data_IF_936812895968
#
_entry.id   IF_936812895968
#
_cell.length_a   1.000
_cell.length_b   1.000
_cell.length_c   1.000
_cell.angle_alpha   90.00
_cell.angle_beta   90.00
_cell.angle_gamma   90.00
#
_symmetry.space_group_name_H-M   'P 1'
#
loop_
_entity.id
_entity.type
_entity.pdbx_description
1 polymer ?
#
# COMPACT_ATOMS: atom_id res chain seq x y z
N UNK A 1 17.75 19.17 -2.62
CA UNK A 1 16.77 18.41 -1.76
C UNK A 1 17.65 17.15 -1.95
N UNK A 2 18.39 16.62 -1.07
CA UNK A 2 18.92 14.92 -1.10
C UNK A 2 17.80 14.49 -0.65
N UNK A 3 17.89 12.84 -0.96
CA UNK A 3 17.23 12.18 -0.68
C UNK A 3 17.60 11.00 -0.35
N UNK A 4 17.97 10.67 0.92
CA UNK A 4 18.12 9.07 1.28
C UNK A 4 17.03 7.90 1.57
N UNK A 5 17.37 7.00 0.62
CA UNK A 5 16.94 5.55 0.15
C UNK A 5 17.13 4.86 1.44
N UNK A 6 16.31 3.77 2.14
CA UNK A 6 16.89 2.54 2.93
C UNK A 6 15.52 1.60 3.41
N UNK A 7 15.49 1.16 4.50
CA UNK A 7 14.99 -0.04 4.86
C UNK A 7 14.58 0.65 6.05
N UNK A 8 13.51 0.10 6.45
CA UNK A 8 12.51 1.17 7.60
C UNK A 8 12.85 -0.08 8.92
N UNK A 9 13.72 1.05 10.11
CA UNK A 9 13.86 0.04 11.43
C UNK A 9 12.56 -0.04 12.22
N UNK A 10 12.57 -0.89 13.04
CA UNK A 10 11.13 -1.02 13.56
C UNK A 10 11.18 -0.51 14.31
N UNK A 11 12.01 0.87 15.04
CA UNK A 11 11.83 1.59 15.46
C UNK A 11 11.21 2.94 14.52
N UNK A 12 11.37 3.51 13.67
CA UNK A 12 10.33 4.16 12.69
C UNK A 12 9.04 3.70 12.21
N UNK A 13 8.78 2.52 12.96
CA UNK A 13 7.21 2.05 12.10
C UNK A 13 6.17 3.09 12.37
N UNK A 14 5.91 3.75 13.83
CA UNK A 14 5.23 4.48 14.00
C UNK A 14 5.42 5.71 13.09
N UNK A 15 6.33 6.32 12.60
CA UNK A 15 6.75 7.18 11.74
C UNK A 15 5.93 7.15 10.21
N UNK A 16 6.40 5.44 10.16
CA UNK A 16 5.48 5.14 8.86
C UNK A 16 4.02 5.23 8.72
N UNK A 17 3.63 4.79 10.09
CA UNK A 17 1.72 4.73 9.51
C UNK A 17 1.75 5.85 9.88
N UNK A 18 2.42 7.04 10.89
CA UNK A 18 1.46 8.21 10.64
C UNK A 18 1.43 9.12 8.82
N UNK A 19 2.44 9.13 8.26
CA UNK A 19 2.86 9.10 7.17
C UNK A 19 1.97 8.90 6.16
N UNK A 20 1.60 6.97 6.25
CA UNK A 20 0.62 6.25 5.29
C UNK A 20 -0.93 7.04 5.69
N UNK A 21 -1.11 7.09 7.11
CA UNK A 21 -2.46 7.65 7.84
C UNK A 21 -2.23 9.33 7.28
N UNK A 22 -2.15 10.06 7.18
CA UNK A 22 -1.42 11.56 6.54
C UNK A 22 -1.66 11.14 5.02
N UNK A 23 -1.27 10.32 4.32
CA UNK A 23 -1.09 10.78 2.96
C UNK A 23 -2.85 9.96 2.13
N UNK A 24 -3.25 9.08 3.05
CA UNK A 24 -4.40 8.15 2.97
C UNK A 24 -5.31 8.74 3.56
N UNK A 25 -5.89 9.91 3.82
CA UNK A 25 -6.88 10.67 5.05
C UNK A 25 -7.73 11.24 3.36
N UNK A 26 -7.33 11.08 2.31
CA UNK A 26 -8.04 11.65 0.87
C UNK A 26 -8.19 11.04 0.02
N UNK A 27 -7.42 9.88 0.23
CA UNK A 27 -7.77 9.02 -0.93
C UNK A 27 -9.25 8.25 -1.00
N UNK A 28 -9.50 8.09 -2.03
CA UNK A 28 -10.75 7.73 -2.33
C UNK A 28 -10.93 6.01 -2.34
N UNK A 29 -10.07 5.22 -2.19
CA UNK A 29 -9.90 4.04 -1.75
C UNK A 29 -10.45 3.65 -0.10
N UNK A 30 -10.10 4.74 1.00
CA UNK A 30 -10.65 5.03 2.18
C UNK A 30 -11.74 5.83 2.50
N UNK A 31 -11.89 7.02 1.75
CA UNK A 31 -13.43 7.74 1.79
C UNK A 31 -14.51 7.36 1.63
N UNK A 32 -14.39 6.03 0.50
CA UNK A 32 -15.87 5.90 0.33
C UNK A 32 -16.65 5.06 1.42
N UNK A 33 -15.19 3.87 1.98
CA UNK A 33 -16.00 3.17 3.35
C UNK A 33 -16.03 4.08 4.84
N UNK A 34 -14.98 4.88 5.16
CA UNK A 34 -14.86 6.03 6.00
C UNK A 34 -15.15 7.69 5.50
N UNK A 35 -16.72 7.17 5.74
CA UNK A 35 -16.65 9.05 5.14
C UNK A 35 -16.57 10.15 6.45
N UNK A 36 -16.92 9.78 7.88
CA UNK A 36 -16.31 10.13 8.74
C UNK A 36 -14.94 10.48 9.09
N UNK A 37 -14.32 11.62 8.96
CA UNK A 37 -12.49 11.72 8.68
C UNK A 37 -12.23 11.20 10.25
N UNK A 38 -12.77 11.32 11.46
CA UNK A 38 -12.72 11.15 12.58
C UNK A 38 -12.22 9.53 12.85
N UNK A 39 -13.41 8.73 12.21
CA UNK A 39 -13.54 7.42 11.79
C UNK A 39 -12.18 7.03 11.27
N UNK A 40 -12.38 7.51 10.14
CA UNK A 40 -11.05 7.13 9.18
C UNK A 40 -9.75 7.42 9.79
N UNK A 41 -9.51 8.42 10.90
CA UNK A 41 -8.14 8.56 11.07
C UNK A 41 -7.69 7.44 12.33
N UNK A 42 -8.79 6.95 12.73
CA UNK A 42 -8.32 6.30 13.76
C UNK A 42 -8.25 4.55 13.22
N UNK A 43 -9.14 4.32 11.92
CA UNK A 43 -9.26 3.20 11.17
C UNK A 43 -7.47 2.90 10.63
N UNK A 44 -7.20 4.02 9.79
CA UNK A 44 -6.19 3.88 9.54
C UNK A 44 -4.94 3.81 10.04
N UNK A 45 -4.67 4.66 11.44
CA UNK A 45 -3.86 4.63 12.02
C UNK A 45 -3.60 2.82 12.84
N UNK A 46 -4.99 2.61 13.28
CA UNK A 46 -5.24 1.24 13.82
C UNK A 46 -4.60 0.18 12.77
N UNK A 47 -5.22 0.27 11.72
CA UNK A 47 -5.02 -0.51 10.32
C UNK A 47 -3.31 -0.39 10.11
N UNK A 48 -2.68 0.69 9.82
CA UNK A 48 -1.84 0.43 9.13
C UNK A 48 -0.52 -0.02 10.58
N UNK A 49 -0.45 0.59 11.91
CA UNK A 49 0.72 0.03 12.45
C UNK A 49 0.10 -1.97 12.22
N UNK A 50 -1.38 -2.41 13.04
CA UNK A 50 -1.21 -3.64 13.49
C UNK A 50 -1.06 -4.63 12.17
N UNK A 51 -0.87 -4.15 11.04
CA UNK A 51 -0.23 -4.89 9.81
C UNK A 51 1.20 -4.62 9.61
N UNK A 52 1.39 -3.39 9.69
CA UNK A 52 2.87 -2.94 10.00
C UNK A 52 3.77 -4.20 10.89
N UNK A 53 3.34 -4.38 12.56
CA UNK A 53 3.80 -5.23 13.30
C UNK A 53 3.61 -6.88 12.88
N UNK A 54 2.14 -7.01 12.08
CA UNK A 54 2.13 -8.46 11.85
C UNK A 54 3.20 -8.79 10.61
N UNK A 55 3.72 -7.81 9.66
CA UNK A 55 4.45 -7.89 8.42
C UNK A 55 5.75 -7.75 8.43
N UNK A 56 5.83 -7.18 10.00
CA UNK A 56 7.46 -6.45 10.22
C UNK A 56 8.26 -8.07 10.42
N UNK A 57 9.33 -7.91 9.38
CA UNK A 57 10.35 -8.93 8.69
C UNK A 57 9.93 -10.22 8.24
N UNK A 58 8.20 -10.17 7.63
CA UNK A 58 8.12 -10.59 6.61
C UNK A 58 8.09 -10.30 5.38
N UNK A 59 7.79 -9.17 5.18
CA UNK A 59 7.79 -8.42 4.01
C UNK A 59 8.96 -7.21 3.61
N UNK A 60 9.22 -6.50 2.77
CA UNK A 60 10.45 -5.38 2.79
C UNK A 60 9.39 -4.15 2.76
N UNK A 61 10.07 -3.09 4.13
CA UNK A 61 9.62 -1.81 3.95
C UNK A 61 10.67 -0.90 3.71
N UNK A 62 10.09 -0.41 2.44
CA UNK A 62 11.39 0.85 1.58
C UNK A 62 10.98 2.26 2.30
N UNK A 63 11.88 3.10 2.66
CA UNK A 63 11.83 4.45 2.63
C UNK A 63 12.58 5.10 2.08
N UNK A 64 11.91 6.67 2.18
CA UNK A 64 12.56 8.03 1.53
C UNK A 64 12.96 9.08 2.78
N UNK A 65 13.77 9.21 2.67
CA UNK A 65 14.26 10.34 4.06
C UNK A 65 14.67 11.54 3.46
N UNK A 66 13.74 12.81 3.62
CA UNK A 66 14.62 14.22 3.43
C UNK A 66 15.17 15.29 4.80
N UNK A 67 16.53 15.35 5.25
CA UNK A 67 16.81 15.29 6.02
C UNK A 67 16.77 15.11 7.30
N UNK A 68 16.62 13.93 7.72
CA UNK A 68 16.59 13.02 8.50
C UNK A 68 15.01 12.43 8.42
N UNK A 69 13.75 13.19 8.15
CA UNK A 69 12.35 12.99 7.93
C UNK A 69 12.20 12.06 7.07
N UNK A 70 11.14 10.82 7.68
CA UNK A 70 10.32 10.04 6.04
C UNK A 70 9.26 10.78 5.60
N UNK A 71 9.42 11.09 3.83
CA UNK A 71 8.90 11.29 3.42
C UNK A 71 8.05 10.73 1.90
N UNK A 72 8.56 9.37 2.32
CA UNK A 72 7.87 8.08 1.38
C UNK A 72 8.02 6.92 1.96
N UNK A 73 7.30 5.72 2.35
CA UNK A 73 7.32 5.03 2.84
C UNK A 73 6.65 3.77 1.39
N UNK A 74 7.20 2.35 1.33
CA UNK A 74 6.42 1.38 0.51
C UNK A 74 6.52 0.08 1.25
N UNK A 75 5.37 -0.49 1.26
CA UNK A 75 5.37 -2.26 1.68
C UNK A 75 5.51 -2.91 0.34
N UNK A 76 6.43 -3.75 0.19
CA UNK A 76 6.67 -4.37 -1.05
C UNK A 76 6.92 -6.38 -0.88
N UNK A 77 6.14 -6.90 -1.40
CA UNK A 77 6.02 -7.99 -1.27
C UNK A 77 6.87 -9.12 -1.93
N UNK A 78 8.00 -10.18 -1.58
CA UNK A 78 8.49 -10.80 -2.74
C UNK A 78 7.93 -12.18 -2.81
N UNK A 79 7.84 -12.89 -4.07
CA UNK A 79 7.33 -14.27 -4.47
C UNK A 79 6.98 -14.94 -3.66
N UNK A 80 7.92 -15.64 -2.55
CA UNK A 80 8.04 -16.25 -1.12
C UNK A 80 6.90 -15.48 -0.01
N UNK A 81 6.28 -14.73 0.02
CA UNK A 81 5.93 -13.57 0.70
C UNK A 81 4.57 -14.56 0.93
N UNK A 82 4.40 -14.94 2.22
CA UNK A 82 3.19 -15.87 2.75
C UNK A 82 2.07 -14.79 3.72
N UNK A 83 1.28 -14.34 3.35
CA UNK A 83 0.41 -13.21 3.70
C UNK A 83 -0.43 -14.20 5.45
N UNK A 84 0.37 -13.78 6.47
CA UNK A 84 -0.05 -14.00 7.64
C UNK A 84 -1.05 -14.61 8.07
N UNK A 85 -1.67 -15.11 8.80
CA UNK A 85 -2.62 -16.11 9.36
C UNK A 85 -4.08 -14.94 10.17
N UNK A 86 -5.17 -15.16 10.17
CA UNK A 86 -6.24 -14.46 11.14
C UNK A 86 -5.55 -14.41 12.49
N UNK A 87 -4.91 -15.36 13.13
CA UNK A 87 -4.68 -15.32 14.17
C UNK A 87 -3.19 -14.68 14.50
N UNK A 88 -2.85 -14.67 13.73
CA UNK A 88 -1.25 -13.70 13.23
C UNK A 88 -1.82 -12.39 13.59
N UNK A 89 -2.43 -11.85 12.89
CA UNK A 89 -3.21 -10.62 12.97
C UNK A 89 -3.81 -10.13 14.12
N UNK A 90 -4.53 -11.44 14.68
CA UNK A 90 -5.32 -11.10 16.03
C UNK A 90 -4.38 -11.34 17.13
N UNK A 91 -3.04 -11.86 17.20
CA UNK A 91 -2.31 -11.85 18.38
C UNK A 91 -1.50 -10.35 18.06
N UNK A 92 -1.35 -9.52 17.07
CA UNK A 92 -1.29 -8.27 17.38
C UNK A 92 -2.06 -7.10 17.26
N UNK A 93 -3.46 -7.40 17.96
CA UNK A 93 -4.46 -6.79 18.17
C UNK A 93 -5.32 -6.18 16.71
N UNK A 94 -4.86 -7.17 16.17
CA UNK A 94 -6.01 -6.73 14.67
C UNK A 94 -7.78 -6.29 15.32
N UNK A 95 -8.12 -7.10 16.10
CA UNK A 95 -9.66 -6.76 16.39
C UNK A 95 -9.57 -5.30 16.97
N UNK A 96 -8.32 -4.86 18.02
CA UNK A 96 -8.76 -3.15 18.29
C UNK A 96 -8.80 -1.77 17.27
N UNK A 97 -9.06 -2.60 15.73
CA UNK A 97 -9.53 -2.11 14.43
C UNK A 97 -10.53 -1.63 14.56
N UNK A 98 -11.42 -2.26 14.92
CA UNK A 98 -13.16 -2.09 15.26
C UNK A 98 -13.58 -1.52 16.36
N UNK A 99 -12.69 -0.80 17.49
CA UNK A 99 -12.97 0.17 18.53
C UNK A 99 -13.34 1.37 17.84
N UNK A 100 -14.65 1.93 18.20
CA UNK A 100 -15.11 2.99 18.03
C UNK A 100 -15.11 3.09 16.43
N UNK A 101 -15.42 2.63 15.68
CA UNK A 101 -15.62 2.50 14.32
C UNK A 101 -16.83 1.46 13.95
N UNK A 102 -17.49 1.92 12.61
CA UNK A 102 -18.17 0.84 12.30
C UNK A 102 -18.18 -0.66 11.75
N UNK A 103 -18.46 -1.85 12.48
CA UNK A 103 -18.29 -2.45 12.19
C UNK A 103 -18.10 -3.26 10.24
N UNK A 104 -19.28 -2.66 9.92
CA UNK A 104 -19.69 -2.67 9.26
C UNK A 104 -18.64 -2.17 7.63
N UNK A 105 -18.46 -0.82 8.14
CA UNK A 105 -17.27 0.20 7.29
C UNK A 105 -16.17 -0.55 6.85
N UNK A 106 -15.48 -1.26 8.11
CA UNK A 106 -14.40 -1.99 7.86
C UNK A 106 -14.75 -3.14 7.40
N UNK A 107 -15.33 -4.18 7.34
CA UNK A 107 -15.79 -5.35 6.58
C UNK A 107 -15.85 -4.87 5.25
N UNK A 108 -16.78 -4.17 4.87
CA UNK A 108 -16.70 -3.59 3.49
C UNK A 108 -15.13 -3.34 2.64
N UNK A 109 -14.94 -2.73 3.47
CA UNK A 109 -13.36 -2.14 2.97
C UNK A 109 -12.58 -3.37 2.66
N UNK A 110 -12.52 -4.52 4.10
CA UNK A 110 -11.87 -5.74 4.01
C UNK A 110 -12.51 -6.33 2.43
N UNK A 111 -13.61 -6.61 2.27
CA UNK A 111 -14.41 -7.59 1.10
C UNK A 111 -13.99 -6.57 0.17
N UNK A 112 -14.07 -5.19 -0.24
CA UNK A 112 -13.69 -4.80 -1.50
C UNK A 112 -11.70 -4.59 -1.93
N UNK A 113 -11.10 -4.89 -0.36
CA UNK A 113 -9.25 -4.90 -1.12
C UNK A 113 -9.10 -6.30 -1.38
N UNK A 114 -9.77 -7.18 -0.92
CA UNK A 114 -9.61 -8.77 -1.37
C UNK A 114 -10.39 -8.66 -3.10
N UNK A 115 -10.95 -8.00 -3.29
CA UNK A 115 -11.41 -8.14 -4.86
C UNK A 115 -10.70 -7.11 -5.39
N UNK A 116 -10.03 -5.73 -5.17
CA UNK A 116 -9.18 -5.02 -5.65
C UNK A 116 -7.66 -5.70 -6.13
N UNK A 117 -7.19 -6.20 -4.88
CA UNK A 117 -6.33 -6.90 -4.91
C UNK A 117 -5.72 -8.35 -5.83
N UNK A 118 -6.84 -8.90 -5.75
CA UNK A 118 -6.97 -10.28 -6.38
C UNK A 118 -6.08 -10.43 -8.03
N UNK A 119 -6.18 -9.50 -8.22
CA UNK A 119 -5.45 -9.91 -9.73
C UNK A 119 -3.88 -9.86 -9.62
N UNK A 120 -3.70 -9.04 -8.86
CA UNK A 120 -2.02 -8.75 -8.39
C UNK A 120 -1.36 -9.76 -8.05
N UNK A 121 -2.37 -10.17 -6.53
CA UNK A 121 -1.48 -11.47 -6.01
C UNK A 121 -1.76 -12.69 -6.95
N UNK A 122 -2.62 -12.86 -8.03
CA UNK A 122 -2.98 -14.13 -9.21
C UNK A 122 -1.80 -14.12 -9.67
N UNK A 123 -1.28 -13.11 -10.13
CA UNK A 123 -0.29 -12.39 -10.96
C UNK A 123 0.74 -12.55 -10.29
N UNK A 124 1.26 -12.15 -9.35
CA UNK A 124 2.16 -12.60 -8.45
C UNK A 124 2.57 -14.04 -8.45
N UNK A 125 1.35 -15.01 -7.88
CA UNK A 125 1.69 -16.40 -7.94
C UNK A 125 2.13 -17.21 -8.86
N UNK A 126 1.77 -16.57 -9.69
CA UNK A 126 2.10 -17.25 -11.39
C UNK A 126 3.69 -16.84 -11.84
N UNK A 127 3.70 -16.60 -10.99
CA UNK A 127 5.95 -16.46 -11.51
C UNK A 127 6.54 -16.55 -10.02
N UNK A 128 7.98 -16.86 -9.91
CA UNK A 128 8.34 -17.15 -9.28
C UNK A 128 9.81 -15.79 -8.63
N UNK A 129 9.46 -14.57 -9.20
CA UNK A 129 10.35 -13.28 -9.83
C UNK A 129 9.65 -12.55 -9.45
N UNK A 130 7.95 -12.36 -9.42
CA UNK A 130 6.91 -11.11 -9.44
C UNK A 130 6.41 -10.65 -7.67
N UNK A 131 7.28 -9.11 -7.90
CA UNK A 131 6.82 -8.73 -6.48
C UNK A 131 5.49 -7.94 -6.64
N UNK A 132 5.25 -7.97 -5.91
CA UNK A 132 3.52 -7.20 -5.55
C UNK A 132 3.63 -5.92 -4.17
N UNK A 133 3.73 -4.94 -4.72
CA UNK A 133 4.18 -3.49 -3.80
C UNK A 133 2.23 -3.13 -3.42
N UNK A 134 2.38 -3.74 -2.13
CA UNK A 134 0.64 -3.52 -1.17
C UNK A 134 0.55 -1.79 -0.26
N UNK A 135 1.21 -1.32 -0.25
CA UNK A 135 1.11 -0.17 0.05
C UNK A 135 2.40 1.12 -0.43
N UNK A 136 1.97 2.11 -1.00
CA UNK A 136 2.91 3.60 -1.27
C UNK A 136 2.12 4.68 -0.80
N UNK A 137 3.22 5.40 -0.08
CA UNK A 137 2.62 6.59 0.34
C UNK A 137 3.90 7.79 0.40
N UNK A 138 3.77 8.43 -0.56
CA UNK A 138 3.92 9.84 -0.08
C UNK A 138 3.69 10.78 0.36
N UNK A 139 4.47 12.02 1.50
CA UNK A 139 4.17 12.53 2.56
C UNK A 139 3.52 13.64 1.36
N UNK A 140 2.30 14.61 1.65
CA UNK A 140 1.71 15.11 0.93
C UNK A 140 2.21 16.41 0.48
N UNK A 141 2.91 17.38 1.39
CA UNK A 141 3.77 18.52 1.51
C UNK A 141 5.08 18.21 0.28
N UNK A 142 5.38 16.96 0.59
CA UNK A 142 6.08 16.29 -0.24
C UNK A 142 5.95 15.49 -1.90
N UNK A 143 4.62 15.65 -2.24
CA UNK A 143 4.07 15.28 -3.74
C UNK A 143 4.50 16.25 -4.59
N UNK A 144 4.43 15.86 -5.97
CA UNK A 144 4.92 16.75 -6.94
C UNK A 144 6.24 17.20 -7.28
N UNK A 145 6.87 16.81 -6.22
CA UNK A 145 8.39 16.71 -6.33
C UNK A 145 9.81 16.39 -6.57
N UNK A 146 9.12 15.01 -7.35
CA UNK A 146 9.37 13.74 -8.24
C UNK A 146 10.26 13.23 -7.18
N UNK A 147 10.07 13.24 -5.71
CA UNK A 147 10.46 12.48 -5.01
C UNK A 147 9.70 10.47 -5.18
N UNK A 148 8.71 10.61 -5.59
CA UNK A 148 7.28 9.54 -6.23
C UNK A 148 8.27 8.73 -6.92
N UNK A 149 8.55 8.92 -8.12
CA UNK A 149 9.56 8.53 -9.30
C UNK A 149 11.25 8.31 -8.66
N UNK A 150 11.71 8.78 -8.18
CA UNK A 150 13.14 8.17 -7.72
C UNK A 150 12.64 7.43 -6.64
N UNK A 151 11.72 7.02 -5.87
CA UNK A 151 11.44 6.22 -5.08
C UNK A 151 11.13 4.75 -5.90
N UNK A 152 10.13 5.07 -7.08
CA UNK A 152 9.59 3.66 -7.92
C UNK A 152 11.51 3.47 -8.42
N UNK A 153 12.02 4.46 -8.92
CA UNK A 153 13.37 3.59 -9.43
C UNK A 153 14.24 3.14 -8.49
N UNK A 154 14.18 3.65 -6.88
CA UNK A 154 15.05 2.56 -5.80
C UNK A 154 14.53 1.49 -6.18
N UNK A 155 12.66 1.16 -5.87
CA UNK A 155 12.68 0.12 -5.37
C UNK A 155 12.65 -1.27 -6.09
N UNK A 156 12.73 -0.30 -7.91
CA UNK A 156 13.36 -1.22 -9.05
C UNK A 156 14.49 -1.84 -8.82
N UNK A 157 15.15 -1.08 -8.85
CA UNK A 157 16.99 -1.54 -8.43
C UNK A 157 16.96 -2.27 -6.90
N UNK A 158 16.33 -2.07 -5.70
CA UNK A 158 16.04 -2.95 -4.83
C UNK A 158 15.71 -4.50 -5.48
N UNK A 159 14.65 -4.60 -6.06
CA UNK A 159 14.05 -5.85 -6.60
C UNK A 159 14.45 -6.69 -7.35
N UNK A 160 15.42 -5.68 -8.63
CA UNK A 160 16.51 -5.78 -9.08
C UNK A 160 17.41 -6.89 -8.38
N UNK A 161 18.34 -6.31 -7.79
CA UNK A 161 19.46 -6.99 -6.81
C UNK A 161 19.02 -8.38 -5.88
N UNK A 162 17.39 -8.42 -6.06
CA UNK A 162 17.11 -9.50 -5.41
C UNK A 162 16.11 -10.71 -6.42
N UNK A 163 17.10 -10.72 -7.44
CA UNK A 163 16.67 -11.51 -8.65
C UNK A 163 14.94 -11.35 -9.02
N UNK A 164 14.65 -10.37 -8.80
CA UNK A 164 12.61 -9.74 -9.41
C UNK A 164 13.27 -9.55 -10.37
N UNK A 165 12.15 -9.64 -11.57
CA UNK A 165 12.02 -9.73 -12.33
C UNK A 165 10.94 -8.76 -13.01
N UNK A 166 9.81 -8.78 -12.20
CA UNK A 166 8.44 -8.22 -12.21
C UNK A 166 7.90 -7.33 -10.79
N UNK A 167 7.60 -6.55 -11.33
CA UNK A 167 6.40 -5.84 -10.07
C UNK A 167 5.08 -5.78 -10.49
N UNK A 168 4.22 -5.85 -9.36
CA UNK A 168 2.68 -5.62 -9.53
C UNK A 168 2.42 -4.95 -8.67
N UNK A 169 0.97 -4.08 -8.87
CA UNK A 169 0.15 -3.21 -7.93
C UNK A 169 -1.49 -2.74 -8.27
N UNK A 170 -1.89 -2.34 -7.53
CA UNK A 170 -3.59 -1.55 -7.99
C UNK A 170 -3.31 -0.58 -7.71
N UNK A 171 -4.47 0.62 -8.55
CA UNK A 171 -5.17 1.72 -7.63
C UNK A 171 -6.43 1.81 -8.05
N UNK A 172 -7.14 2.99 -7.41
CA UNK A 172 -8.65 2.79 -7.46
C UNK A 172 -8.41 4.40 -7.87
N UNK A 173 -7.02 5.39 -8.19
CA UNK A 173 -7.70 7.01 -8.68
C UNK A 173 -6.79 6.86 -9.72
N UNK A 174 -7.31 7.64 -10.66
CA UNK A 174 -6.81 7.60 -12.20
C UNK A 174 -5.55 8.96 -12.09
N UNK A 175 -5.25 9.74 -11.05
CA UNK A 175 -4.15 10.35 -10.55
C UNK A 175 -3.20 9.30 -10.34
N UNK A 176 -3.08 8.22 -9.27
CA UNK A 176 -2.14 7.58 -9.58
C UNK A 176 -2.08 6.20 -10.53
N UNK A 177 -3.02 6.29 -11.63
CA UNK A 177 -2.98 5.28 -12.69
C UNK A 177 -2.14 6.26 -13.23
N UNK A 178 -2.21 7.60 -13.53
CA UNK A 178 -1.33 8.45 -14.49
C UNK A 178 0.10 8.64 -14.10
N UNK A 179 0.21 8.49 -12.86
CA UNK A 179 1.82 8.77 -12.56
C UNK A 179 2.30 6.95 -12.89
N UNK A 180 1.51 6.10 -12.15
CA UNK A 180 2.61 4.85 -12.29
C UNK A 180 2.97 4.47 -14.13
N UNK A 181 1.80 4.79 -15.01
CA UNK A 181 1.91 4.40 -15.96
C UNK A 181 2.97 5.82 -16.72
N UNK A 182 2.77 7.03 -16.07
CA UNK A 182 4.52 7.25 -16.58
C UNK A 182 5.85 7.47 -16.26
N UNK A 183 5.54 6.05 -14.93
CA UNK A 183 6.90 5.57 -14.31
C UNK A 183 7.03 4.23 -15.08
N UNK A 184 6.52 3.68 -15.99
CA UNK A 184 6.06 2.56 -17.25
C UNK A 184 5.44 1.32 -16.89
N UNK A 185 4.72 1.78 -16.07
CA UNK A 185 3.92 0.09 -15.31
C UNK A 185 2.63 0.63 -16.70
N UNK A 186 1.66 -0.79 -16.97
CA UNK A 186 1.41 -1.15 -18.21
C UNK A 186 0.15 -1.66 -17.36
N UNK A 187 -1.01 -1.38 -17.58
CA UNK A 187 -2.76 -2.02 -17.13
C UNK A 187 -2.60 -3.90 -17.91
N UNK A 188 -2.89 -4.39 -16.73
CA UNK A 188 -2.82 -6.13 -17.46
C UNK A 188 -4.13 -6.29 -16.84
N UNK A 189 -5.22 -5.98 -16.03
CA UNK A 189 -6.40 -6.00 -15.50
C UNK A 189 -6.99 -4.45 -15.03
N UNK A 190 -8.18 -4.48 -15.35
CA UNK A 190 -9.48 -3.57 -14.80
C UNK A 190 -10.67 -4.13 -15.27
N UNK A 191 -11.12 -3.46 -13.64
CA UNK A 191 -12.59 -3.72 -13.75
C UNK A 191 -13.26 -2.65 -12.49
N UNK A 192 -14.70 -2.82 -12.54
CA UNK A 192 -15.38 -2.32 -11.49
C UNK A 192 -15.73 -3.10 -10.53
N UNK A 193 -15.43 -2.43 -9.40
CA UNK A 193 -15.85 -2.92 -8.15
C UNK A 193 -17.55 -2.06 -7.94
N UNK A 194 -18.39 -2.70 -7.19
CA UNK A 194 -19.76 -2.78 -6.74
C UNK A 194 -19.62 -2.26 -5.02
N UNK A 195 -19.33 -1.13 -5.03
CA UNK A 195 -19.48 -0.52 -3.48
C UNK A 195 -20.56 -0.62 -2.67
N UNK A 196 -20.71 -0.74 -0.98
CA UNK A 196 -21.72 -0.84 -0.61
C UNK A 196 -22.92 0.01 -0.64
N UNK A 197 -23.26 1.34 -1.26
CA UNK A 197 -24.09 2.25 -1.60
C UNK A 197 -24.28 2.10 -3.19
N UNK A 198 -23.83 1.14 -3.92
CA UNK A 198 -24.50 1.10 -5.48
C UNK A 198 -23.75 1.40 -6.04
N UNK A 199 -22.82 2.51 -5.56
CA UNK A 199 -22.02 3.11 -6.76
C UNK A 199 -20.45 2.16 -7.12
N UNK A 200 -19.84 2.07 -8.23
CA UNK A 200 -18.64 1.46 -8.68
C UNK A 200 -17.45 2.40 -8.51
N UNK A 201 -16.16 1.79 -7.78
CA UNK A 201 -15.37 2.24 -8.21
C UNK A 201 -14.54 1.55 -9.06
N UNK A 202 -13.77 2.09 -9.92
CA UNK A 202 -12.36 1.31 -11.29
C UNK A 202 -11.84 1.25 -10.37
N UNK A 203 -10.97 -0.23 -10.23
CA UNK A 203 -9.52 -0.39 -10.23
C UNK A 203 -8.75 -0.89 -11.20
N UNK A 204 -7.29 -0.64 -10.96
CA UNK A 204 -7.00 -0.94 -11.98
C UNK A 204 -5.47 -1.74 -11.45
N UNK A 205 -5.16 -2.77 -11.88
CA UNK A 205 -4.19 -3.61 -11.72
C UNK A 205 -2.90 -3.74 -13.29
N UNK A 206 -1.64 -2.96 -12.89
CA UNK A 206 -0.60 -2.86 -13.40
C UNK A 206 0.53 -3.54 -13.50
N UNK A 207 1.65 -3.69 -13.57
CA UNK A 207 3.05 -4.00 -13.97
C UNK A 207 3.75 -3.48 -14.42
N UNK A 208 4.99 -3.73 -14.31
CA UNK A 208 6.37 -3.12 -15.17
C UNK A 208 7.14 -4.66 -15.23
N UNK A 209 7.58 -4.72 -15.98
CA UNK A 209 9.45 -5.51 -16.06
C UNK A 209 10.41 -4.78 -15.77
N UNK A 210 11.65 -5.61 -14.98
CA UNK A 210 12.23 -4.60 -14.56
C UNK A 210 13.93 -4.65 -15.13
#
# INVERSE_FOLDING_TARGET
>A
MEIEFGILGRDELMESVELATRAYMTYEYFTNFFPDPKERYKVLMSMQYRAGLTNFGKTHFLTAKVDGKMVAFAQIDNPQYKRPSVLQFVLHGWLLVYLGVKIKHVNDWLAMDTLASKPCHDYQHAGSDIWYTSSVTVEPEYQRKGIGSKFIAFWEDYIRERGGKELTLFTNSEKNLAFYRKNGLEIFDERDILLPDGNKMRSWSVKKTL
#
